data_IF_247669152448
#
_entry.id   IF_247669152448
#
_cell.length_a   1.000
_cell.length_b   1.000
_cell.length_c   1.000
_cell.angle_alpha   90.00
_cell.angle_beta   90.00
_cell.angle_gamma   90.00
#
_symmetry.space_group_name_H-M   'P 1'
#
loop_
_entity.id
_entity.type
_entity.pdbx_description
1 polymer ?
#
# COMPACT_ATOMS: atom_id res chain seq x y z
N UNK A 1 16.06 6.26 -1.63
CA UNK A 1 15.15 5.15 -1.85
C UNK A 1 15.36 4.20 -0.90
N UNK A 2 14.84 4.06 -0.16
CA UNK A 2 15.12 2.67 0.90
C UNK A 2 14.02 2.36 2.00
N UNK A 3 12.60 2.72 1.62
CA UNK A 3 11.48 2.19 2.58
C UNK A 3 10.75 1.32 1.44
N UNK A 4 10.34 0.63 0.67
CA UNK A 4 9.87 -0.18 0.45
C UNK A 4 10.29 -1.57 0.54
N UNK A 5 11.42 -1.74 0.47
CA UNK A 5 11.89 -3.24 1.04
C UNK A 5 11.71 -3.16 2.53
N UNK A 6 12.01 -2.04 3.19
CA UNK A 6 11.80 -2.16 4.78
C UNK A 6 10.30 -2.11 5.00
N UNK A 7 9.31 -1.74 3.86
CA UNK A 7 7.99 -1.68 4.03
C UNK A 7 7.59 -3.24 3.83
N UNK A 8 8.17 -4.17 2.97
CA UNK A 8 7.82 -5.65 2.79
C UNK A 8 8.17 -6.40 4.09
N UNK A 9 8.98 -5.66 4.79
CA UNK A 9 10.02 -6.50 5.45
C UNK A 9 8.93 -6.42 7.30
N UNK A 10 8.32 -5.19 7.36
CA UNK A 10 7.72 -4.64 7.71
C UNK A 10 6.38 -5.71 8.02
N UNK A 11 5.82 -5.44 6.81
CA UNK A 11 4.34 -6.38 6.42
C UNK A 11 4.26 -7.81 6.63
N UNK A 12 5.33 -8.30 6.58
CA UNK A 12 5.60 -9.90 6.70
C UNK A 12 5.82 -10.14 7.81
N UNK A 13 6.67 -9.23 8.80
CA UNK A 13 6.46 -9.45 10.43
C UNK A 13 5.25 -9.32 11.01
N UNK A 14 4.77 -8.04 10.37
CA UNK A 14 3.19 -7.87 10.94
C UNK A 14 2.12 -9.06 10.58
N UNK A 15 1.76 -9.35 9.76
CA UNK A 15 1.54 -10.94 9.29
C UNK A 15 1.82 -12.22 10.09
N UNK A 16 2.72 -12.31 10.03
CA UNK A 16 3.07 -13.41 10.75
C UNK A 16 2.57 -13.42 12.59
N UNK A 17 2.34 -12.08 12.86
CA UNK A 17 1.93 -12.10 14.24
C UNK A 17 0.24 -11.81 14.51
N UNK A 18 -0.26 -12.00 13.40
CA UNK A 18 -1.78 -11.48 13.18
C UNK A 18 -2.04 -12.91 13.63
N UNK A 19 -3.01 -13.29 14.67
CA UNK A 19 -4.02 -14.16 14.22
C UNK A 19 -5.03 -14.18 13.55
N UNK A 20 -4.94 -15.39 12.59
CA UNK A 20 -5.95 -15.32 11.34
C UNK A 20 -7.69 -15.37 11.99
N UNK A 21 -7.66 -14.22 12.45
CA UNK A 21 -9.13 -14.48 13.14
C UNK A 21 -10.05 -14.18 12.31
N UNK A 22 -10.28 -15.32 11.38
CA UNK A 22 -11.48 -15.13 10.44
C UNK A 22 -12.58 -14.42 10.43
N UNK A 23 -13.46 -13.50 10.18
CA UNK A 23 -14.48 -13.21 10.37
C UNK A 23 -15.43 -13.92 10.22
N UNK A 24 -16.51 -13.73 11.22
CA UNK A 24 -17.16 -15.38 11.34
C UNK A 24 -18.06 -14.85 9.92
N UNK A 25 -18.09 -15.63 8.84
CA UNK A 25 -18.80 -15.52 8.00
C UNK A 25 -20.47 -15.64 8.01
N UNK A 26 -21.17 -14.80 6.87
CA UNK A 26 -22.77 -15.05 7.21
C UNK A 26 -23.14 -15.66 5.65
N UNK A 27 -21.87 -16.43 5.41
CA UNK A 27 -22.30 -16.93 4.38
C UNK A 27 -21.24 -18.14 3.53
N UNK A 28 -21.28 -19.13 3.62
CA UNK A 28 -19.86 -20.04 2.77
C UNK A 28 -19.27 -19.36 2.12
N UNK A 29 -17.76 -18.78 2.18
CA UNK A 29 -17.15 -18.56 1.00
C UNK A 29 -17.19 -17.10 1.17
N UNK A 30 -17.89 -16.27 1.57
CA UNK A 30 -18.35 -14.72 1.71
C UNK A 30 -16.69 -13.91 1.80
N UNK A 31 -16.05 -14.54 2.27
CA UNK A 31 -15.05 -13.65 2.76
C UNK A 31 -13.82 -13.69 1.53
N UNK A 32 -14.00 -14.94 0.82
CA UNK A 32 -13.37 -15.59 -0.35
C UNK A 32 -13.21 -14.67 -1.34
N UNK A 33 -14.69 -14.94 -1.99
CA UNK A 33 -15.60 -13.89 -2.67
C UNK A 33 -15.17 -12.00 -2.62
N UNK A 34 -14.91 -11.30 -1.26
CA UNK A 34 -14.67 -9.91 -1.27
C UNK A 34 -12.92 -10.35 -1.79
N UNK A 35 -12.27 -11.07 -0.90
CA UNK A 35 -10.69 -11.11 -1.12
C UNK A 35 -9.99 -11.63 -2.36
N UNK A 36 -10.99 -12.47 -3.52
CA UNK A 36 -10.77 -12.42 -4.35
C UNK A 36 -11.35 -11.13 -5.05
N UNK A 37 -12.15 -10.56 -4.92
CA UNK A 37 -12.56 -8.76 -5.27
C UNK A 37 -11.80 -8.17 -5.30
N UNK A 38 -10.75 -7.80 -4.50
CA UNK A 38 -9.67 -7.23 -4.31
C UNK A 38 -8.49 -7.41 -4.55
N UNK A 39 -7.78 -8.81 -4.49
CA UNK A 39 -6.56 -9.08 -4.97
C UNK A 39 -6.01 -9.01 -6.84
N UNK A 40 -5.19 -8.46 -6.54
CA UNK A 40 -4.71 -7.64 -8.09
C UNK A 40 -5.30 -6.19 -8.13
N UNK A 41 -6.09 -5.72 -7.30
CA UNK A 41 -6.43 -4.37 -7.74
C UNK A 41 -6.21 -3.36 -7.18
N UNK A 42 -5.38 -3.52 -6.01
CA UNK A 42 -4.66 -2.16 -5.69
C UNK A 42 -3.35 -2.18 -6.45
N UNK A 43 -2.90 -3.34 -6.01
CA UNK A 43 -1.19 -3.37 -6.48
C UNK A 43 -1.65 -4.29 -7.85
N UNK A 44 -2.07 -3.94 -9.04
CA UNK A 44 -1.80 -4.71 -10.02
C UNK A 44 -0.44 -4.83 -10.80
N UNK A 45 -0.53 -5.73 -11.89
CA UNK A 45 0.27 -6.27 -12.71
C UNK A 45 0.20 -4.76 -13.52
N UNK A 46 -0.74 -4.14 -13.96
CA UNK A 46 -0.77 -3.48 -15.16
C UNK A 46 0.45 -1.86 -14.33
N UNK A 47 0.56 -1.60 -13.48
CA UNK A 47 1.77 -0.43 -12.90
C UNK A 47 3.08 -1.08 -13.63
N UNK A 48 3.70 -2.78 -14.13
CA UNK A 48 4.60 -2.76 -14.29
C UNK A 48 4.73 -1.90 -16.21
N UNK A 49 3.28 -2.46 -16.74
CA UNK A 49 3.15 -2.02 -18.19
C UNK A 49 3.17 -0.37 -18.06
N UNK A 50 2.95 0.33 -17.29
CA UNK A 50 3.15 1.93 -16.82
C UNK A 50 4.31 2.29 -16.52
N UNK A 51 5.00 1.74 -16.09
CA UNK A 51 6.24 2.01 -15.50
C UNK A 51 7.09 1.63 -16.97
N UNK A 52 6.59 0.82 -17.73
CA UNK A 52 7.36 0.76 -18.96
C UNK A 52 7.35 2.08 -19.80
N UNK A 53 6.08 2.71 -19.77
CA UNK A 53 6.14 3.81 -20.77
C UNK A 53 6.61 5.26 -20.23
N UNK A 54 7.14 4.95 -19.29
CA UNK A 54 7.88 6.63 -18.47
C UNK A 54 8.95 6.52 -18.92
N UNK A 55 9.36 7.56 -19.84
CA UNK A 55 10.26 8.36 -21.09
C UNK A 55 11.11 9.65 -19.81
N UNK A 56 10.44 10.12 -19.22
CA UNK A 56 11.01 11.22 -18.08
C UNK A 56 10.81 11.31 -16.87
N UNK A 57 12.06 11.76 -16.01
CA UNK A 57 11.74 12.16 -14.56
C UNK A 57 10.49 13.06 -13.90
N UNK A 58 9.79 14.01 -14.95
CA UNK A 58 8.47 14.04 -14.28
C UNK A 58 7.45 13.00 -14.38
N UNK A 59 7.07 12.49 -15.40
CA UNK A 59 6.55 11.34 -15.10
C UNK A 59 6.97 9.95 -14.20
N UNK A 60 8.37 10.21 -14.45
CA UNK A 60 8.35 9.15 -13.15
C UNK A 60 8.28 9.19 -11.88
N UNK A 61 8.47 10.83 -11.35
CA UNK A 61 7.57 11.34 -10.26
C UNK A 61 6.37 10.71 -9.81
N UNK A 62 5.43 11.76 -11.22
CA UNK A 62 3.86 11.33 -11.30
C UNK A 62 3.72 9.84 -11.02
N UNK A 63 4.37 8.84 -11.29
CA UNK A 63 3.97 7.43 -11.41
C UNK A 63 4.54 7.45 -9.81
N UNK A 64 5.58 7.84 -9.48
CA UNK A 64 5.62 7.23 -7.90
C UNK A 64 5.10 8.11 -7.00
N UNK A 65 4.33 9.10 -7.46
CA UNK A 65 3.50 9.77 -6.23
C UNK A 65 1.98 8.89 -6.18
N UNK A 66 1.81 8.59 -7.52
CA UNK A 66 0.56 7.88 -7.44
C UNK A 66 0.68 6.51 -7.05
N UNK A 67 1.70 5.77 -6.78
CA UNK A 67 1.94 4.52 -5.75
C UNK A 67 2.28 5.15 -4.59
N UNK A 68 2.49 5.85 -4.08
CA UNK A 68 2.48 6.14 -2.98
C UNK A 68 0.96 6.52 -2.25
N UNK A 69 0.22 6.90 -3.01
CA UNK A 69 -1.10 7.80 -2.64
C UNK A 69 -1.34 6.45 -2.35
N UNK A 70 -1.75 5.30 -3.36
CA UNK A 70 -2.69 4.35 -3.44
C UNK A 70 -2.43 3.49 -2.21
N UNK A 71 -1.09 3.54 -2.10
CA UNK A 71 -0.61 2.79 -0.55
C UNK A 71 -1.18 3.30 1.23
N UNK A 72 -1.00 4.77 0.47
CA UNK A 72 -1.90 5.61 1.72
C UNK A 72 -3.40 4.87 2.09
N UNK A 73 -4.07 4.82 0.85
CA UNK A 73 -5.41 4.41 0.53
C UNK A 73 -5.65 3.35 1.93
N UNK A 74 -5.12 2.01 0.80
CA UNK A 74 -4.90 0.92 1.24
C UNK A 74 -4.80 0.52 2.60
N UNK A 75 -3.13 0.93 2.92
CA UNK A 75 -3.11 0.83 4.78
C UNK A 75 -4.14 1.50 5.43
N UNK A 76 -4.64 2.60 5.02
CA UNK A 76 -5.89 3.11 6.17
C UNK A 76 -6.83 2.44 6.20
N UNK A 77 -7.17 1.88 4.87
CA UNK A 77 -8.51 1.17 5.11
C UNK A 77 -8.24 -0.49 5.33
N UNK A 78 -6.98 -1.11 5.56
CA UNK A 78 -6.59 -2.25 6.29
C UNK A 78 -6.50 -1.73 7.61
N UNK A 79 -6.08 -0.76 8.02
CA UNK A 79 -6.16 -1.08 9.50
C UNK A 79 -7.47 -0.94 10.37
N UNK A 80 -8.30 -0.92 9.88
CA UNK A 80 -9.57 -0.82 10.21
C UNK A 80 -10.35 -2.44 10.73
N UNK A 81 -9.12 -3.13 10.07
CA UNK A 81 -9.52 -4.74 10.19
C UNK A 81 -8.37 -5.31 11.00
N UNK A 82 -7.18 -4.30 11.24
CA UNK A 82 -6.03 -5.11 11.83
C UNK A 82 -6.23 -5.24 13.64
N UNK A 83 -7.24 -5.81 14.27
CA UNK A 83 -6.98 -5.57 16.60
C UNK A 83 -5.84 -5.58 16.91
N UNK A 84 -6.08 -4.12 17.54
CA UNK A 84 -5.04 -4.09 18.86
C UNK A 84 -3.56 -4.18 19.17
N UNK A 85 -3.22 -5.47 18.72
CA UNK A 85 -1.66 -5.50 18.71
C UNK A 85 -0.89 -4.85 17.87
N UNK A 86 -0.99 -4.35 16.72
CA UNK A 86 0.14 -3.81 15.54
C UNK A 86 -0.54 -2.18 14.89
N UNK A 87 -1.31 -1.55 15.34
CA UNK A 87 -1.17 0.09 15.08
C UNK A 87 -0.12 0.61 14.69
N UNK A 88 0.85 0.68 15.93
CA UNK A 88 1.81 1.95 15.93
C UNK A 88 2.75 1.37 14.76
N UNK A 89 3.23 0.41 13.88
CA UNK A 89 4.17 0.45 12.56
C UNK A 89 3.18 0.08 11.62
N UNK A 90 1.75 -0.01 11.51
CA UNK A 90 1.28 0.41 9.98
C UNK A 90 0.89 2.34 10.30
N UNK A 91 0.58 2.95 11.15
CA UNK A 91 0.40 3.75 10.88
C UNK A 91 2.14 4.89 10.66
N UNK A 92 3.37 4.45 10.74
CA UNK A 92 4.48 4.97 10.63
C UNK A 92 4.23 4.83 9.26
N UNK A 93 4.12 4.08 8.24
CA UNK A 93 4.39 3.65 7.45
C UNK A 93 3.35 4.53 6.65
N UNK A 94 1.77 4.88 7.06
CA UNK A 94 1.24 5.47 6.35
C UNK A 94 1.89 6.83 6.10
N UNK A 95 2.51 7.87 7.49
CA UNK A 95 2.86 8.71 7.42
C UNK A 95 3.83 8.76 6.99
N UNK A 96 4.99 7.55 6.51
CA UNK A 96 6.48 8.20 5.64
C UNK A 96 5.34 8.14 4.10
N UNK A 97 4.33 7.25 3.58
CA UNK A 97 4.33 7.86 2.50
C UNK A 97 3.24 8.85 1.79
N UNK A 98 2.60 9.47 3.46
CA UNK A 98 1.98 10.69 2.98
C UNK A 98 3.13 11.94 2.92
N UNK A 99 4.62 11.65 3.93
CA UNK A 99 5.03 12.73 2.94
C UNK A 99 6.15 12.53 2.23
N UNK A 100 6.44 11.40 1.18
CA UNK A 100 6.90 10.91 0.48
C UNK A 100 6.24 11.55 -0.54
N UNK A 101 4.94 11.39 -0.73
CA UNK A 101 3.38 11.67 -1.83
C UNK A 101 3.58 13.74 -1.48
N UNK A 102 3.70 14.21 -0.30
CA UNK A 102 3.67 15.51 -0.39
C UNK A 102 5.27 16.23 -0.61
N UNK A 103 6.29 15.82 -0.60
CA UNK A 103 7.47 16.17 -1.55
C UNK A 103 7.93 15.77 -2.48
N UNK A 104 7.17 14.93 -3.41
CA UNK A 104 8.10 14.96 -4.23
C UNK A 104 7.33 15.72 -5.71
N UNK A 105 6.04 16.63 -5.25
CA UNK A 105 6.11 17.73 -5.96
C UNK A 105 6.69 18.99 -6.15
N UNK A 106 7.22 18.78 -5.01
CA UNK A 106 8.67 20.10 -4.73
C UNK A 106 9.78 19.82 -5.05
N UNK A 107 10.42 18.74 -5.44
CA UNK A 107 11.35 18.24 -6.13
C UNK A 107 10.97 18.38 -8.11
N UNK A 108 9.58 18.17 -8.49
CA UNK A 108 9.02 17.94 -9.48
C UNK A 108 9.22 19.82 -10.35
N UNK A 109 8.47 20.43 -9.09
CA UNK A 109 8.67 21.88 -9.49
C UNK A 109 10.03 22.71 -9.92
N UNK A 110 11.41 21.52 -9.42
CA UNK A 110 12.54 22.13 -9.55
C UNK A 110 13.70 21.58 -10.56
N UNK A 111 12.66 20.76 -11.64
CA UNK A 111 12.96 19.73 -12.86
C UNK A 111 12.65 21.07 -13.69
#
# INVERSE_FOLDING_TARGET
>A
MRGGESHRKLFADMFSRIDAVMPKESCPGEYMAISGGIDGKVFTAAATTELADIRDVAAALDFAIGRELDSVLYYSEMKKYVTASAPDPLDQVIEEERRTSSFSPEIKKSL
#
